data_IF_888460299872
#
_entry.id   IF_888460299872
#
_cell.length_a   1.000
_cell.length_b   1.000
_cell.length_c   1.000
_cell.angle_alpha   90.00
_cell.angle_beta   90.00
_cell.angle_gamma   90.00
#
_symmetry.space_group_name_H-M   'P 1'
#
loop_
_entity.id
_entity.type
_entity.pdbx_description
1 polymer ?
#
# COMPACT_ATOMS: atom_id res chain seq x y z
N UNK A 1 12.80 -20.84 -4.75
CA UNK A 1 13.30 -20.70 -2.93
C UNK A 1 11.95 -20.43 -2.72
N UNK A 2 11.39 -21.72 -1.98
CA UNK A 2 10.19 -22.00 -1.40
C UNK A 2 10.42 -21.67 0.36
N UNK A 3 11.49 -21.81 1.11
CA UNK A 3 11.54 -21.79 1.90
C UNK A 3 10.80 -20.53 2.82
N UNK A 4 10.69 -20.84 4.40
CA UNK A 4 10.29 -19.56 5.16
C UNK A 4 11.10 -18.50 4.90
N UNK A 5 12.24 -18.39 4.80
CA UNK A 5 13.31 -17.08 4.67
C UNK A 5 12.46 -16.50 3.37
N UNK A 6 12.26 -16.94 2.33
CA UNK A 6 11.76 -16.10 1.43
C UNK A 6 10.21 -15.97 1.72
N UNK A 7 9.57 -16.17 2.74
CA UNK A 7 7.98 -15.59 2.82
C UNK A 7 8.82 -14.21 3.96
N UNK A 8 9.10 -14.44 4.89
CA UNK A 8 9.73 -12.98 5.48
C UNK A 8 10.63 -12.19 4.34
N UNK A 9 11.33 -12.12 3.95
CA UNK A 9 11.86 -11.61 3.06
C UNK A 9 10.74 -10.63 2.34
N UNK A 10 10.41 -11.93 1.26
CA UNK A 10 8.53 -11.26 0.54
C UNK A 10 7.87 -10.23 0.88
N UNK A 11 7.64 -10.46 1.85
CA UNK A 11 6.67 -10.00 2.92
C UNK A 11 7.53 -8.01 3.54
N UNK A 12 8.58 -8.42 4.06
CA UNK A 12 9.55 -7.52 4.23
C UNK A 12 9.63 -6.22 2.45
N UNK A 13 10.27 -6.86 1.91
CA UNK A 13 10.78 -5.94 0.46
C UNK A 13 9.44 -5.69 0.15
N UNK A 14 7.73 -6.19 -0.13
CA UNK A 14 6.92 -5.72 -0.60
C UNK A 14 6.54 -4.51 0.50
N UNK A 15 6.50 -4.68 1.54
CA UNK A 15 5.98 -3.26 2.07
C UNK A 15 7.03 -2.63 2.45
N UNK A 16 8.07 -2.44 2.11
CA UNK A 16 9.26 -1.80 2.17
C UNK A 16 9.22 -0.87 0.70
N UNK A 17 8.91 -1.67 -0.83
CA UNK A 17 9.01 -1.12 -1.89
C UNK A 17 7.39 -0.36 -1.71
N UNK A 18 5.99 -0.62 -1.70
CA UNK A 18 5.24 -0.34 -1.21
C UNK A 18 5.07 0.98 -0.70
N UNK A 19 5.83 1.06 0.77
CA UNK A 19 5.65 2.24 1.40
C UNK A 19 6.76 3.30 1.22
N UNK A 20 7.58 3.16 0.40
CA UNK A 20 8.28 3.82 -0.46
C UNK A 20 7.47 4.69 -1.37
N UNK A 21 7.05 3.57 -2.17
CA UNK A 21 6.38 3.85 -3.64
C UNK A 21 5.32 4.53 -3.38
N UNK A 22 4.17 4.37 -2.13
CA UNK A 22 3.05 5.29 -2.50
C UNK A 22 3.42 6.55 -1.19
N UNK A 23 4.46 6.89 -0.61
CA UNK A 23 5.12 8.01 -0.32
C UNK A 23 5.20 8.97 -1.10
N UNK A 24 6.22 8.42 -2.25
CA UNK A 24 6.62 9.05 -3.11
C UNK A 24 5.31 9.78 -4.22
N UNK A 25 4.66 8.85 -4.45
CA UNK A 25 3.29 9.05 -5.08
C UNK A 25 2.54 10.24 -4.41
N UNK A 26 2.31 10.01 -2.69
CA UNK A 26 1.49 11.01 -2.16
C UNK A 26 2.42 12.52 -2.15
N UNK A 27 3.64 12.39 -1.75
CA UNK A 27 4.20 14.08 -1.92
C UNK A 27 4.15 14.16 -3.82
N UNK A 28 4.36 13.73 -4.44
CA UNK A 28 4.29 14.33 -5.82
C UNK A 28 2.97 15.00 -6.03
N UNK A 29 1.42 13.96 -5.45
CA UNK A 29 0.21 14.53 -5.69
C UNK A 29 0.15 15.60 -4.90
N UNK A 30 0.89 16.08 -3.82
CA UNK A 30 0.70 17.35 -3.07
C UNK A 30 1.27 18.28 -3.37
N UNK A 31 2.61 17.99 -4.44
CA UNK A 31 3.03 18.91 -5.40
C UNK A 31 2.14 19.26 -6.39
N UNK A 32 1.46 18.11 -6.71
CA UNK A 32 0.81 19.02 -8.32
C UNK A 32 -0.59 19.87 -7.84
N UNK A 33 -1.20 19.32 -5.84
CA UNK A 33 -2.80 19.98 -6.32
C UNK A 33 -1.74 21.73 -5.67
N UNK A 34 -0.34 21.17 -4.94
CA UNK A 34 -0.44 22.54 -4.75
C UNK A 34 0.03 23.85 -6.13
N UNK A 35 0.41 22.91 -7.02
CA UNK A 35 0.32 23.84 -8.22
C UNK A 35 -0.93 24.62 -9.11
N UNK A 36 -2.23 24.16 -8.40
CA UNK A 36 -3.74 24.20 -8.82
C UNK A 36 -4.40 22.68 -9.70
N UNK A 37 -3.73 21.80 -9.41
CA UNK A 37 -3.97 20.50 -9.89
C UNK A 37 -3.68 19.50 -10.81
N UNK A 38 -2.73 20.48 -12.02
CA UNK A 38 -2.34 20.06 -13.33
C UNK A 38 -0.83 21.09 -13.50
N UNK A 39 -0.01 19.84 -13.63
CA UNK A 39 0.93 20.54 -14.10
C UNK A 39 1.53 19.53 -15.78
N UNK A 40 2.32 19.92 -16.46
CA UNK A 40 2.60 18.89 -17.54
C UNK A 40 4.46 19.55 -18.35
N UNK A 41 5.15 18.41 -18.75
CA UNK A 41 6.84 18.89 -19.07
C UNK A 41 6.36 18.23 -20.38
N UNK A 42 7.40 18.89 -21.30
CA UNK A 42 7.14 18.70 -22.87
C UNK A 42 5.66 18.38 -24.08
N UNK A 43 5.97 18.45 -24.52
CA UNK A 43 4.71 18.36 -25.93
C UNK A 43 4.14 19.16 -26.58
N UNK A 44 4.05 19.34 -28.01
CA UNK A 44 3.67 20.17 -28.76
C UNK A 44 2.32 21.29 -28.41
N UNK A 45 2.00 21.54 -27.19
CA UNK A 45 1.28 21.78 -26.36
C UNK A 45 1.74 23.27 -25.97
N UNK A 46 1.43 24.38 -25.62
CA UNK A 46 1.91 25.61 -24.53
C UNK A 46 1.68 24.73 -22.93
N UNK A 47 2.29 25.01 -22.45
CA UNK A 47 2.62 24.61 -21.37
C UNK A 47 2.27 25.76 -20.09
N UNK A 48 0.91 25.70 -19.11
CA UNK A 48 0.68 26.58 -18.56
C UNK A 48 1.49 26.70 -16.96
N UNK A 49 1.59 25.87 -16.72
CA UNK A 49 2.43 25.06 -15.66
C UNK A 49 3.45 24.23 -15.61
N UNK A 50 4.71 24.16 -15.20
CA UNK A 50 5.35 23.54 -15.68
C UNK A 50 5.77 22.56 -14.43
N UNK A 51 5.87 20.63 -14.39
CA UNK A 51 5.81 20.12 -13.60
C UNK A 51 7.58 19.97 -13.52
N UNK A 52 7.99 19.89 -11.65
CA UNK A 52 9.42 20.10 -10.86
C UNK A 52 9.85 18.36 -11.57
N UNK A 53 10.55 18.30 -11.47
CA UNK A 53 11.38 16.94 -11.80
C UNK A 53 10.90 15.45 -11.21
N UNK A 54 10.81 15.77 -9.72
CA UNK A 54 11.02 15.09 -8.64
C UNK A 54 9.33 14.46 -9.21
N UNK A 55 7.95 15.01 -9.48
CA UNK A 55 6.77 14.84 -10.16
C UNK A 55 6.86 14.11 -11.21
N UNK A 56 7.40 14.76 -12.16
CA UNK A 56 7.96 13.55 -14.01
C UNK A 56 8.94 12.53 -13.02
N UNK A 57 9.49 12.32 -12.42
CA UNK A 57 10.34 11.08 -12.18
C UNK A 57 9.79 10.34 -11.31
N UNK A 58 9.11 10.86 -10.16
CA UNK A 58 8.21 9.40 -8.77
C UNK A 58 7.21 9.72 -9.15
N UNK A 59 6.31 10.12 -9.91
CA UNK A 59 4.59 9.92 -9.98
C UNK A 59 4.44 8.64 -11.49
N UNK A 60 5.25 8.49 -12.27
CA UNK A 60 5.02 6.96 -12.85
C UNK A 60 5.74 5.94 -12.41
N UNK A 61 7.64 5.97 -11.42
CA UNK A 61 7.73 4.95 -10.95
C UNK A 61 7.27 4.57 -10.04
N UNK A 62 6.54 5.27 -9.15
CA UNK A 62 6.23 4.67 -7.75
C UNK A 62 5.12 3.97 -8.46
N UNK A 63 3.91 4.21 -9.23
CA UNK A 63 2.21 3.15 -9.61
C UNK A 63 3.28 2.13 -10.14
N UNK A 64 4.05 1.92 -10.81
CA UNK A 64 5.04 0.77 -11.50
C UNK A 64 5.57 0.11 -10.56
N UNK A 65 6.08 0.93 -8.94
CA UNK A 65 6.98 0.14 -8.19
C UNK A 65 5.77 -0.75 -6.94
N UNK A 66 4.65 0.20 -6.94
CA UNK A 66 3.56 -0.11 -5.37
C UNK A 66 3.10 -1.33 -6.70
N UNK A 67 2.45 -1.88 -8.21
CA UNK A 67 2.24 -2.45 -8.51
C UNK A 67 2.96 -4.19 -8.40
N UNK A 68 4.61 -3.66 -8.83
CA UNK A 68 5.24 -4.98 -8.55
C UNK A 68 5.72 -4.80 -6.81
N UNK A 69 5.53 -4.56 -5.97
CA UNK A 69 5.38 -4.64 -4.50
C UNK A 69 3.95 -5.56 -4.19
N UNK A 70 3.07 -5.29 -5.01
CA UNK A 70 1.49 -6.20 -4.25
C UNK A 70 2.51 -7.68 -5.05
N UNK A 71 2.34 -7.34 -6.37
CA UNK A 71 3.14 -8.72 -7.00
C UNK A 71 4.10 -9.43 -5.88
N UNK A 72 5.09 -9.24 -5.51
CA UNK A 72 5.87 -10.13 -4.96
C UNK A 72 5.45 -10.31 -3.33
N UNK A 73 4.33 -9.57 -2.60
CA UNK A 73 3.94 -10.02 -1.58
C UNK A 73 2.86 -11.17 -1.88
N UNK A 74 2.05 -11.38 -2.96
CA UNK A 74 1.43 -12.47 -3.98
C UNK A 74 1.94 -13.85 -3.94
N UNK A 75 3.55 -13.61 -4.74
CA UNK A 75 4.13 -14.45 -5.31
C UNK A 75 5.27 -15.24 -3.86
N UNK A 76 5.69 -14.33 -3.06
CA UNK A 76 6.65 -14.84 -2.42
C UNK A 76 6.24 -14.67 -0.63
N UNK A 77 5.43 -13.58 -0.46
CA UNK A 77 4.81 -13.99 0.69
C UNK A 77 3.77 -15.23 0.81
N UNK A 78 2.82 -15.20 0.00
CA UNK A 78 1.91 -16.06 0.20
C UNK A 78 1.20 -15.81 1.55
N UNK A 79 0.51 -14.88 1.67
CA UNK A 79 -0.32 -15.15 2.62
C UNK A 79 0.21 -14.85 4.46
N UNK A 80 2.01 -14.86 4.23
CA UNK A 80 2.74 -14.74 5.40
C UNK A 80 2.79 -12.77 5.77
N UNK A 81 2.29 -12.71 6.78
CA UNK A 81 2.28 -11.30 7.98
C UNK A 81 1.25 -10.44 7.38
N UNK A 82 1.39 -9.20 7.36
CA UNK A 82 0.38 -7.96 7.06
C UNK A 82 0.01 -8.30 5.59
N UNK A 83 -1.08 -8.59 5.36
CA UNK A 83 -1.46 -8.88 3.72
C UNK A 83 -1.44 -7.71 3.29
N UNK A 84 -0.59 -7.47 2.15
CA UNK A 84 -0.64 -6.12 1.35
C UNK A 84 -1.79 -5.90 0.35
N UNK A 85 -2.20 -7.11 -0.07
CA UNK A 85 -2.83 -6.89 -1.18
C UNK A 85 -4.34 -6.30 -0.39
N UNK A 86 -4.60 -6.59 0.88
CA UNK A 86 -5.72 -6.06 1.82
C UNK A 86 -5.46 -4.84 1.65
N UNK A 87 -4.69 -4.24 2.45
CA UNK A 87 -4.23 -3.52 2.66
C UNK A 87 -3.88 -2.06 1.69
N UNK A 88 -3.23 -2.51 0.36
CA UNK A 88 -2.93 -1.86 -0.65
C UNK A 88 -3.95 -0.70 -1.11
N UNK A 89 -5.01 -0.81 -1.24
CA UNK A 89 -6.29 -0.59 -1.62
C UNK A 89 -6.79 0.38 -0.90
N UNK A 90 -7.45 0.15 0.73
CA UNK A 90 -7.52 1.00 1.88
C UNK A 90 -6.08 2.33 1.62
N UNK A 91 -4.98 1.85 1.52
CA UNK A 91 -4.06 2.58 1.48
C UNK A 91 -4.33 4.03 0.44
N UNK A 92 -4.19 3.72 -0.49
CA UNK A 92 -4.20 4.33 -1.65
C UNK A 92 -4.69 5.58 -1.63
N UNK A 93 -6.09 4.58 -1.68
CA UNK A 93 -7.60 5.83 -2.10
C UNK A 93 -7.95 6.18 -0.49
N UNK A 94 -7.89 6.51 0.65
CA UNK A 94 -8.14 6.98 1.41
C UNK A 94 -6.93 7.92 1.29
N UNK A 95 -5.17 7.16 1.03
CA UNK A 95 -4.36 8.74 1.20
C UNK A 95 -4.42 9.41 0.21
N UNK A 96 -4.80 9.02 -0.96
CA UNK A 96 -4.73 9.79 -2.33
C UNK A 96 -6.60 10.55 -1.90
N UNK A 97 -7.08 10.20 -1.39
CA UNK A 97 -8.47 11.44 -0.54
C UNK A 97 -8.12 12.26 0.29
N UNK A 98 -7.44 11.81 1.25
CA UNK A 98 -6.58 13.08 2.35
C UNK A 98 -6.24 14.16 1.30
N UNK A 99 -5.36 13.68 0.68
CA UNK A 99 -4.59 14.53 -0.36
C UNK A 99 -5.14 15.55 -1.18
N UNK A 100 -6.70 15.04 -1.53
CA UNK A 100 -7.73 15.56 -2.23
C UNK A 100 -8.36 16.39 -0.92
N UNK A 101 -8.97 16.00 -0.06
CA UNK A 101 -9.26 16.51 1.27
C UNK A 101 -8.71 18.11 1.27
N UNK A 102 -7.11 17.72 1.34
CA UNK A 102 -6.65 19.27 2.21
C UNK A 102 -6.57 20.26 0.83
N UNK A 103 -6.38 19.55 -0.65
CA UNK A 103 -6.68 20.48 -1.90
C UNK A 103 -8.02 20.75 -1.56
N UNK A 104 -9.16 20.35 -1.10
CA UNK A 104 -10.00 20.84 -1.40
C UNK A 104 -10.59 22.63 -0.38
N UNK A 105 -9.83 23.03 0.44
CA UNK A 105 -9.78 24.23 1.05
C UNK A 105 -8.88 25.17 0.33
N UNK A 106 -8.16 24.57 -0.90
CA UNK A 106 -7.83 26.17 -1.64
C UNK A 106 -9.03 26.32 -2.72
N UNK A 107 -8.31 27.96 -3.41
CA UNK A 107 -9.55 28.23 -4.64
C UNK A 107 -9.34 26.95 -5.59
N UNK A 108 -10.97 27.18 -5.66
CA UNK A 108 -11.29 25.74 -7.25
C UNK A 108 -11.95 24.55 -6.15
N UNK A 109 -11.84 24.19 -5.22
CA UNK A 109 -11.60 23.29 -4.51
C UNK A 109 -12.72 22.29 -4.18
N UNK A 110 -13.87 23.03 -4.82
CA UNK A 110 -15.20 21.97 -4.98
C UNK A 110 -15.04 20.76 -5.72
N UNK A 111 -14.32 20.48 -6.65
CA UNK A 111 -14.06 19.35 -7.59
C UNK A 111 -13.21 18.56 -6.76
N UNK A 112 -11.83 18.90 -5.72
CA UNK A 112 -10.87 18.20 -5.14
C UNK A 112 -11.83 17.86 -3.76
N UNK A 113 -12.82 18.27 -3.55
CA UNK A 113 -14.24 18.13 -2.30
C UNK A 113 -14.50 16.37 -2.65
N UNK A 114 -15.21 16.62 -4.01
CA UNK A 114 -15.91 15.56 -4.59
C UNK A 114 -14.94 14.40 -5.27
N UNK A 115 -13.84 14.14 -5.69
CA UNK A 115 -13.53 13.47 -5.67
C UNK A 115 -12.54 12.69 -3.83
N UNK A 116 -12.09 13.78 -3.12
CA UNK A 116 -11.77 13.29 -1.99
C UNK A 116 -12.91 12.21 -1.56
N UNK A 117 -14.33 12.67 -0.96
CA UNK A 117 -14.82 12.12 -0.12
C UNK A 117 -15.21 10.72 -1.61
N UNK A 118 -15.56 10.59 -2.78
CA UNK A 118 -15.32 9.53 -3.62
C UNK A 118 -14.14 8.37 -2.96
N UNK A 119 -13.24 8.68 -3.00
CA UNK A 119 -11.67 8.05 -2.72
C UNK A 119 -11.74 7.27 -1.16
N UNK A 120 -12.00 8.65 -0.40
CA UNK A 120 -12.18 7.61 1.18
C UNK A 120 -12.95 7.05 0.75
N UNK A 121 -14.40 6.83 0.37
CA UNK A 121 -15.58 5.83 0.56
C UNK A 121 -14.85 4.78 0.03
N UNK A 122 -14.54 4.41 -1.55
CA UNK A 122 -13.66 3.28 -1.86
C UNK A 122 -12.72 3.14 -1.28
N UNK A 123 -11.65 3.46 -0.13
CA UNK A 123 -10.66 3.12 0.80
C UNK A 123 -11.58 2.63 1.90
N UNK A 124 -12.46 3.05 2.59
CA UNK A 124 -12.77 2.82 4.11
C UNK A 124 -13.81 1.72 3.76
N UNK A 125 -14.83 1.59 2.38
CA UNK A 125 -15.85 0.52 2.14
C UNK A 125 -15.41 -0.95 2.16
N UNK A 126 -14.66 -0.95 1.77
CA UNK A 126 -13.69 -2.54 1.39
C UNK A 126 -13.35 -2.98 2.86
N UNK A 127 -12.51 -1.61 3.44
CA UNK A 127 -11.83 -1.94 4.81
C UNK A 127 -12.61 -2.76 5.88
N UNK A 128 -14.11 -2.17 5.95
CA UNK A 128 -15.23 -2.26 7.04
C UNK A 128 -15.51 -3.84 6.67
N UNK A 129 -15.92 -3.66 5.60
CA UNK A 129 -16.60 -5.32 5.17
C UNK A 129 -15.32 -6.04 5.56
N UNK A 130 -14.04 -6.28 5.39
CA UNK A 130 -12.88 -7.05 5.56
C UNK A 130 -12.88 -7.00 7.13
N UNK A 131 -12.72 -6.01 8.10
CA UNK A 131 -12.85 -5.55 9.46
C UNK A 131 -14.13 -6.98 9.85
N UNK A 132 -15.08 -6.60 9.59
CA UNK A 132 -16.18 -7.41 10.23
C UNK A 132 -15.95 -8.81 9.91
N UNK A 133 -15.47 -9.30 8.78
CA UNK A 133 -15.17 -10.90 8.34
C UNK A 133 -13.75 -11.87 9.81
N UNK A 134 -12.87 -10.58 10.00
CA UNK A 134 -11.67 -10.41 11.37
C UNK A 134 -10.42 -9.78 11.19
N UNK A 135 -10.37 -9.00 12.39
CA UNK A 135 -9.16 -8.60 12.38
C UNK A 135 -7.81 -8.82 12.58
N UNK A 136 -7.86 -10.01 12.93
CA UNK A 136 -6.72 -11.22 12.84
C UNK A 136 -6.24 -11.18 11.77
N UNK A 137 -6.93 -11.51 10.96
CA UNK A 137 -6.28 -11.56 9.06
C UNK A 137 -5.77 -10.44 8.62
N UNK A 138 -6.35 -9.16 8.87
CA UNK A 138 -5.74 -7.80 8.20
C UNK A 138 -4.19 -7.97 9.09
N UNK A 139 -3.76 -8.56 10.40
CA UNK A 139 -2.88 -7.67 10.41
C UNK A 139 -1.35 -9.04 10.71
N UNK A 140 -2.28 -10.25 11.07
CA UNK A 140 -0.83 -11.77 10.35
C UNK A 140 -1.28 -12.23 9.09
N UNK A 141 -1.92 -11.94 8.52
CA UNK A 141 -2.34 -12.63 7.10
C UNK A 141 -3.35 -13.85 7.59
N UNK A 142 -2.88 -15.18 6.18
CA UNK A 142 -3.62 -16.13 6.29
C UNK A 142 -2.90 -17.35 6.42
N UNK A 143 -1.55 -17.56 6.62
CA UNK A 143 -0.81 -18.48 6.25
C UNK A 143 0.41 -17.91 7.86
N UNK A 144 1.39 -18.99 8.43
CA UNK A 144 2.76 -18.96 9.36
C UNK A 144 3.98 -18.75 8.69
N UNK A 145 4.78 -18.72 8.95
CA UNK A 145 6.26 -18.95 8.32
C UNK A 145 6.27 -20.02 7.73
N UNK A 146 5.81 -21.47 8.05
CA UNK A 146 5.75 -22.94 7.55
C UNK A 146 4.55 -22.73 7.18
N UNK A 147 3.79 -21.90 6.33
CA UNK A 147 2.84 -22.07 5.46
C UNK A 147 1.34 -23.45 6.27
N UNK A 148 1.38 -23.41 7.31
CA UNK A 148 -0.15 -23.45 7.79
C UNK A 148 -0.88 -22.23 7.78
N UNK A 149 -2.09 -22.72 7.47
CA UNK A 149 -2.83 -21.78 7.70
C UNK A 149 -3.54 -21.55 9.47
N UNK A 150 -4.02 -20.26 9.55
CA UNK A 150 -4.36 -20.17 10.52
C UNK A 150 -6.24 -20.42 10.80
N UNK A 151 -6.07 -21.05 12.15
CA UNK A 151 -7.82 -21.46 12.29
C UNK A 151 -8.49 -20.18 12.54
N UNK A 152 -9.22 -19.81 11.37
CA UNK A 152 -10.65 -19.10 12.35
C UNK A 152 -11.52 -19.77 12.55
N UNK A 153 -11.92 -18.71 14.15
CA UNK A 153 -13.35 -19.69 14.55
C UNK A 153 -14.48 -19.25 13.91
N UNK A 154 -14.62 -18.68 12.90
CA UNK A 154 -15.55 -18.01 11.78
C UNK A 154 -16.32 -18.92 10.88
N UNK A 155 -15.21 -20.12 10.59
CA UNK A 155 -15.51 -21.04 9.10
C UNK A 155 -15.00 -20.51 8.26
N UNK A 156 -14.39 -21.25 6.73
CA UNK A 156 -14.07 -20.72 5.92
C UNK A 156 -14.66 -19.68 4.97
N UNK A 157 -14.74 -18.67 5.34
CA UNK A 157 -14.52 -17.91 4.38
C UNK A 157 -13.93 -17.60 3.53
N UNK A 158 -13.63 -17.69 2.17
CA UNK A 158 -12.59 -17.17 1.44
C UNK A 158 -13.29 -16.23 0.35
N UNK A 159 -12.79 -14.83 1.14
CA UNK A 159 -13.25 -13.61 -0.21
C UNK A 159 -11.95 -13.47 -1.68
N UNK A 160 -11.04 -14.46 -1.27
CA UNK A 160 -9.96 -14.51 -2.73
C UNK A 160 -9.52 -15.46 -2.32
N UNK A 161 -9.46 -16.98 -2.41
CA UNK A 161 -8.87 -18.17 -2.62
C UNK A 161 -7.92 -18.41 -3.83
N UNK A 162 -7.28 -17.71 -4.37
CA UNK A 162 -6.26 -17.98 -5.75
C UNK A 162 -5.24 -19.54 -5.25
N UNK A 163 -6.04 -20.70 -5.43
CA UNK A 163 -5.41 -21.67 -5.21
C UNK A 163 -4.69 -21.67 -3.69
N UNK A 164 -5.28 -23.53 -3.58
CA UNK A 164 -4.51 -24.24 -2.77
C UNK A 164 -6.29 -24.65 -1.30
N UNK A 165 -6.89 -25.92 -1.76
CA UNK A 165 -7.42 -26.43 -0.46
C UNK A 165 -6.22 -27.07 0.54
N UNK A 166 -5.96 -25.82 1.21
CA UNK A 166 -5.51 -26.68 2.78
C UNK A 166 -6.85 -27.35 3.17
N UNK A 167 -6.31 -28.36 3.86
CA UNK A 167 -7.48 -29.74 4.27
C UNK A 167 -7.53 -29.01 6.36
N UNK A 168 -8.52 -28.51 6.21
CA UNK A 168 -9.32 -27.68 7.49
C UNK A 168 -8.48 -28.42 8.87
N UNK A 169 -7.70 -29.97 8.72
CA UNK A 169 -7.20 -30.24 9.82
C UNK A 169 -5.94 -29.88 10.20
N UNK A 170 -5.61 -29.22 9.37
CA UNK A 170 -4.05 -28.51 9.61
C UNK A 170 -4.02 -27.32 10.05
N UNK A 171 -5.31 -26.47 10.26
CA UNK A 171 -5.35 -24.78 10.58
C UNK A 171 -5.07 -25.26 12.21
N UNK A 172 -4.07 -24.11 12.46
CA UNK A 172 -3.47 -24.06 14.10
C UNK A 172 -4.03 -22.80 14.31
N UNK A 173 -4.33 -22.12 15.66
CA UNK A 173 -4.50 -20.97 16.36
C UNK A 173 -3.25 -19.91 16.00
N UNK A 174 -3.10 -18.78 15.95
CA UNK A 174 -1.90 -18.18 15.76
C UNK A 174 -1.42 -17.57 17.00
N UNK A 175 -0.16 -18.08 16.85
CA UNK A 175 0.96 -17.67 18.06
C UNK A 175 1.43 -16.52 18.16
N UNK A 176 1.63 -16.03 19.57
CA UNK A 176 2.23 -14.91 19.85
C UNK A 176 3.67 -14.74 19.16
N UNK A 177 4.28 -15.65 18.65
CA UNK A 177 5.17 -15.69 17.48
C UNK A 177 5.19 -15.11 16.88
N UNK A 178 3.94 -15.46 15.85
CA UNK A 178 3.47 -15.11 14.54
C UNK A 178 3.04 -13.77 14.71
N UNK A 179 2.34 -13.03 15.71
CA UNK A 179 2.01 -12.09 15.68
C UNK A 179 3.48 -10.94 15.90
N UNK A 180 4.40 -11.13 16.56
CA UNK A 180 5.70 -10.49 16.46
C UNK A 180 6.21 -10.73 15.25
N UNK A 181 6.52 -11.61 14.86
CA UNK A 181 7.17 -11.93 13.54
C UNK A 181 6.36 -10.97 12.20
N UNK A 182 4.87 -11.50 12.34
CA UNK A 182 4.39 -10.55 11.06
C UNK A 182 4.99 -8.69 11.48
N UNK A 183 4.57 -8.55 12.79
CA UNK A 183 4.60 -7.18 13.21
C UNK A 183 5.85 -6.41 12.56
N UNK A 184 7.12 -7.13 13.69
CA UNK A 184 8.47 -7.29 13.88
C UNK A 184 9.16 -7.03 12.06
N UNK A 185 8.58 -7.79 11.21
CA UNK A 185 8.24 -7.53 9.63
C UNK A 185 8.01 -6.28 9.17
N UNK A 186 6.22 -6.21 9.55
CA UNK A 186 6.44 -5.26 8.89
C UNK A 186 6.08 -3.84 8.94
N UNK A 187 6.02 -3.56 10.29
CA UNK A 187 6.70 -2.19 11.44
C UNK A 187 7.96 -1.48 10.87
N UNK A 188 8.95 -2.33 10.77
CA UNK A 188 10.31 -1.58 10.37
C UNK A 188 10.47 -1.68 8.94
N UNK A 189 9.67 -2.08 8.35
CA UNK A 189 9.92 -2.33 6.36
C UNK A 189 8.96 -1.23 6.16
N UNK A 190 8.03 -0.40 6.75
CA UNK A 190 7.24 0.79 6.11
C UNK A 190 7.91 1.93 6.87
N UNK A 191 8.42 1.87 8.20
CA UNK A 191 9.45 3.27 8.48
C UNK A 191 10.68 3.22 7.53
N UNK A 192 11.46 2.08 7.42
CA UNK A 192 11.93 2.53 6.63
C UNK A 192 11.99 3.22 5.03
N UNK A 193 10.74 2.68 4.69
CA UNK A 193 10.26 2.60 3.46
C UNK A 193 9.72 4.28 3.61
N UNK A 194 9.07 4.65 4.42
CA UNK A 194 8.59 6.04 4.73
C UNK A 194 10.18 7.33 4.31
N UNK A 195 11.00 6.85 5.39
CA UNK A 195 12.32 7.47 5.58
C UNK A 195 12.97 7.18 4.18
N UNK A 196 12.98 6.17 3.61
CA UNK A 196 13.67 6.18 2.04
C UNK A 196 12.98 7.26 1.26
N UNK A 197 11.08 7.23 1.35
CA UNK A 197 10.66 7.86 0.39
C UNK A 197 11.26 9.60 0.27
N UNK A 198 11.25 9.82 1.70
CA UNK A 198 11.18 11.00 1.99
C UNK A 198 12.74 11.94 1.67
N UNK A 199 13.95 11.02 2.27
CA UNK A 199 15.26 11.42 1.64
C UNK A 199 15.27 11.26 -0.06
N UNK A 200 14.64 10.50 -0.80
CA UNK A 200 15.09 10.17 -2.13
C UNK A 200 14.12 11.75 -2.52
N UNK A 201 13.00 11.98 -1.95
CA UNK A 201 12.19 13.20 -2.74
C UNK A 201 12.91 14.32 -2.17
N UNK A 202 13.29 14.92 -1.09
CA UNK A 202 14.11 15.76 -0.57
C UNK A 202 15.31 16.29 -1.77
N UNK A 203 16.30 14.78 -1.63
CA UNK A 203 17.37 14.89 -2.27
C UNK A 203 17.34 15.72 -4.04
N UNK A 204 15.93 15.02 -4.47
CA UNK A 204 15.59 15.47 -6.37
C UNK A 204 14.98 16.86 -6.22
N UNK A 205 14.49 17.30 -4.94
CA UNK A 205 12.97 18.29 -4.87
C UNK A 205 14.78 19.46 -4.95
N UNK A 206 15.59 19.62 -3.97
CA UNK A 206 16.67 20.53 -3.70
C UNK A 206 17.61 20.50 -4.85
N UNK A 207 17.66 19.83 -6.11
CA UNK A 207 18.84 19.83 -6.35
C UNK A 207 18.58 21.21 -7.39
N UNK A 208 17.55 22.11 -7.33
CA UNK A 208 17.64 23.38 -8.25
C UNK A 208 17.80 24.46 -7.57
#
# INVERSE_FOLDING_TARGET
MNGPAARVVGSAVSWLLFTTSFTLLYLSAAVVMGLGGFCARGGPYVIETECPDSVVLFTPLSIFAMLIAVAIGVFLARGFGTPLVIWGWPILFVGLGIDFLLASFMPGGVSNLIVAIVFIIMGIVPLVIVLRVGAARLLIGTTNVRDRPFRDGRGPTPIFQLGGRSQDGDAAPATAGDWALALGVSVPSILVGLWLAQTMFHSVAGAR
#
